data_IF_257262392551
#
_entry.id   IF_257262392551
#
_cell.length_a   1.000
_cell.length_b   1.000
_cell.length_c   1.000
_cell.angle_alpha   90.00
_cell.angle_beta   90.00
_cell.angle_gamma   90.00
#
_symmetry.space_group_name_H-M   'P 1'
#
loop_
_entity.id
_entity.type
_entity.pdbx_description
1 polymer ?
#
# COMPACT_ATOMS: atom_id res chain seq x y z
N UNK A 1 -8.95 -0.83 3.36
CA UNK A 1 -8.89 -1.96 2.55
C UNK A 1 -7.68 -3.67 3.50
N UNK A 2 -8.68 -4.45 3.36
CA UNK A 2 -7.84 -5.39 4.27
C UNK A 2 -7.74 -6.99 4.23
N UNK A 3 -6.37 -7.67 3.67
CA UNK A 3 -6.13 -9.00 3.21
C UNK A 3 -7.00 -9.71 3.61
N UNK A 4 -7.08 -11.13 3.34
CA UNK A 4 -7.63 -12.15 3.55
C UNK A 4 -7.27 -12.67 4.55
N UNK A 5 -5.99 -13.13 4.83
CA UNK A 5 -5.08 -13.49 6.09
C UNK A 5 -5.81 -12.79 7.67
N UNK A 6 -5.72 -11.70 7.47
CA UNK A 6 -6.37 -10.80 8.60
C UNK A 6 -7.30 -10.92 8.99
N UNK A 7 -8.50 -10.89 8.08
CA UNK A 7 -10.00 -11.65 8.49
C UNK A 7 -9.87 -13.25 8.69
N UNK A 8 -8.88 -13.75 8.28
CA UNK A 8 -8.89 -15.72 8.62
C UNK A 8 -8.52 -15.61 9.96
N UNK A 9 -7.26 -14.22 10.30
CA UNK A 9 -6.70 -14.65 11.78
C UNK A 9 -7.72 -14.39 12.83
N UNK A 10 -8.71 -13.22 12.18
CA UNK A 10 -9.51 -12.53 13.34
C UNK A 10 -10.78 -13.91 13.43
N UNK A 11 -11.15 -14.59 12.58
CA UNK A 11 -11.45 -15.15 12.64
C UNK A 11 -11.64 -16.57 13.82
N UNK A 12 -10.54 -16.79 13.26
CA UNK A 12 -9.41 -17.83 14.03
C UNK A 12 -9.14 -17.43 15.76
N UNK A 13 -9.34 -16.32 16.18
CA UNK A 13 -9.32 -15.85 17.30
C UNK A 13 -11.20 -15.97 18.02
N UNK A 14 -11.66 -16.64 17.07
CA UNK A 14 -13.54 -17.01 17.06
C UNK A 14 -14.17 -15.21 17.09
N UNK A 15 -13.75 -14.23 16.44
CA UNK A 15 -14.14 -13.42 16.27
C UNK A 15 -15.06 -13.18 15.11
N UNK A 16 -16.57 -12.47 14.84
CA UNK A 16 -17.03 -12.40 13.87
C UNK A 16 -17.05 -11.16 12.85
N UNK A 17 -17.22 -11.03 11.71
CA UNK A 17 -15.89 -10.88 11.06
C UNK A 17 -16.79 -10.16 10.19
N UNK A 18 -17.57 -8.68 9.65
CA UNK A 18 -18.25 -7.97 9.30
C UNK A 18 -17.31 -7.43 7.93
N UNK A 19 -17.33 -8.27 6.63
CA UNK A 19 -16.43 -7.02 5.80
C UNK A 19 -17.56 -6.37 4.58
N UNK A 20 -17.02 -5.01 4.83
CA UNK A 20 -17.74 -3.94 4.68
C UNK A 20 -17.05 -3.18 3.03
N UNK A 21 -17.95 -2.69 2.32
CA UNK A 21 -17.00 -2.06 0.89
C UNK A 21 -16.63 -0.67 1.40
N UNK A 22 -15.02 -0.93 0.07
CA UNK A 22 -14.20 -0.21 0.17
C UNK A 22 -14.94 1.27 -0.42
N UNK A 23 -15.29 1.64 -1.61
CA UNK A 23 -15.60 2.22 -2.31
C UNK A 23 -16.98 3.17 -2.16
N UNK A 24 -17.02 3.42 -0.84
CA UNK A 24 -18.00 3.75 -0.45
C UNK A 24 -18.34 5.46 0.78
N UNK A 25 -18.87 6.18 0.47
CA UNK A 25 -18.48 7.48 1.53
C UNK A 25 -18.97 6.97 2.99
N UNK A 26 -18.25 7.68 3.76
CA UNK A 26 -18.85 7.45 5.24
C UNK A 26 -20.02 7.22 6.06
N UNK A 27 -20.77 7.79 5.40
CA UNK A 27 -21.73 8.20 5.71
C UNK A 27 -23.10 7.27 4.78
N UNK A 28 -22.64 5.93 4.25
CA UNK A 28 -23.36 5.28 3.74
C UNK A 28 -23.29 3.96 4.59
N UNK A 29 -24.65 3.62 4.55
CA UNK A 29 -25.14 2.36 5.86
C UNK A 29 -24.08 1.33 5.45
N UNK A 30 -23.71 1.09 4.37
CA UNK A 30 -22.98 -0.36 3.62
C UNK A 30 -21.72 0.07 4.32
N UNK A 31 -20.68 1.55 4.55
CA UNK A 31 -20.11 1.99 4.98
C UNK A 31 -19.27 1.14 6.28
N UNK A 32 -17.68 0.73 6.63
CA UNK A 32 -17.40 0.39 7.97
C UNK A 32 -18.06 1.29 9.41
N UNK A 33 -17.68 2.39 8.83
CA UNK A 33 -18.11 3.42 9.99
C UNK A 33 -19.58 3.53 10.28
N UNK A 34 -20.56 3.42 9.43
CA UNK A 34 -22.29 3.70 9.34
C UNK A 34 -22.38 2.10 10.36
N UNK A 35 -21.64 1.08 9.66
CA UNK A 35 -21.54 -0.46 10.23
C UNK A 35 -21.54 -1.10 11.43
N UNK A 36 -20.17 -0.17 12.14
CA UNK A 36 -19.60 -0.13 13.60
C UNK A 36 -20.25 0.50 14.60
N UNK A 37 -20.72 1.62 14.21
CA UNK A 37 -21.77 2.63 14.74
C UNK A 37 -23.14 1.80 15.10
N UNK A 38 -23.93 1.65 14.05
CA UNK A 38 -25.24 0.31 14.35
C UNK A 38 -25.03 -0.83 14.86
N UNK A 39 -23.96 -1.62 14.40
CA UNK A 39 -23.00 -2.49 15.62
C UNK A 39 -23.19 -2.08 17.23
N UNK A 40 -22.06 -1.23 17.50
CA UNK A 40 -22.57 -0.90 19.10
C UNK A 40 -23.57 -0.81 19.60
N UNK A 41 -24.93 0.06 18.58
CA UNK A 41 -26.18 0.34 18.97
C UNK A 41 -26.87 -0.67 19.31
N UNK A 42 -26.66 -2.29 18.57
CA UNK A 42 -27.76 -3.21 18.43
C UNK A 42 -26.87 -3.76 19.58
N UNK A 43 -25.61 -4.22 19.96
CA UNK A 43 -25.23 -5.34 20.62
C UNK A 43 -24.97 -5.13 22.00
N UNK A 44 -25.65 -5.05 23.27
CA UNK A 44 -25.40 -4.82 24.62
C UNK A 44 -23.75 -4.62 25.55
N UNK A 45 -23.45 -3.43 25.50
CA UNK A 45 -22.08 -3.52 26.27
C UNK A 45 -21.05 -3.65 25.25
N UNK A 46 -21.42 -2.97 23.89
CA UNK A 46 -20.15 -3.35 22.94
C UNK A 46 -19.78 -1.90 23.19
N UNK A 47 -18.63 -1.67 22.99
CA UNK A 47 -17.11 -1.13 22.75
C UNK A 47 -16.83 -0.71 21.64
N UNK A 48 -16.72 0.94 21.28
CA UNK A 48 -15.91 1.02 20.13
C UNK A 48 -14.52 1.78 20.18
N UNK A 49 -13.47 1.24 20.12
CA UNK A 49 -12.48 2.24 20.71
C UNK A 49 -12.09 3.36 19.38
N UNK A 50 -12.72 3.25 18.62
CA UNK A 50 -12.56 4.91 17.30
C UNK A 50 -11.05 5.45 17.10
N UNK A 51 -10.01 4.67 16.75
CA UNK A 51 -8.86 4.83 17.07
C UNK A 51 -8.63 6.29 16.03
N UNK A 52 -9.39 6.40 15.14
CA UNK A 52 -8.99 7.88 14.56
C UNK A 52 -9.75 9.01 15.38
N UNK A 53 -10.60 8.65 16.26
CA UNK A 53 -10.70 10.23 16.60
C UNK A 53 -10.45 10.28 18.68
N UNK A 54 -10.31 8.94 19.21
CA UNK A 54 -9.86 9.01 20.37
C UNK A 54 -8.69 9.50 20.79
N UNK A 55 -8.07 10.10 21.49
CA UNK A 55 -7.17 10.66 22.01
C UNK A 55 -6.27 9.83 22.89
N UNK A 56 -6.86 8.78 23.27
CA UNK A 56 -6.08 7.83 23.71
C UNK A 56 -5.00 7.36 23.32
N UNK A 57 -5.10 6.86 21.67
CA UNK A 57 -4.05 6.67 21.06
C UNK A 57 -2.87 6.75 20.69
N UNK A 58 -2.91 8.80 20.30
CA UNK A 58 -1.58 9.35 20.59
C UNK A 58 -0.81 9.28 22.05
N UNK A 59 -2.02 9.20 23.17
CA UNK A 59 -1.44 9.62 23.98
C UNK A 59 -0.65 8.00 24.42
N UNK A 60 -0.76 6.72 24.25
CA UNK A 60 -0.33 5.85 24.37
C UNK A 60 0.71 5.22 24.42
N UNK A 61 1.15 6.01 22.73
CA UNK A 61 2.77 6.12 22.09
C UNK A 61 3.88 7.52 23.03
N UNK A 62 2.94 8.13 23.69
CA UNK A 62 3.49 9.05 23.97
C UNK A 62 4.00 8.97 25.39
N UNK A 63 3.11 8.06 26.40
CA UNK A 63 3.70 7.74 27.62
C UNK A 63 4.18 6.34 27.73
N UNK A 64 4.73 5.48 26.16
CA UNK A 64 4.97 4.19 26.13
C UNK A 64 6.19 3.71 25.37
N UNK A 65 6.08 4.38 23.61
CA UNK A 65 6.68 4.20 22.29
C UNK A 65 7.71 5.13 22.52
N UNK A 66 7.45 6.66 22.72
CA UNK A 66 8.33 7.95 22.71
C UNK A 66 9.13 7.25 23.82
N UNK A 67 9.14 7.21 25.36
CA UNK A 67 9.69 6.85 26.02
C UNK A 67 10.96 6.23 25.95
N UNK A 68 10.85 4.78 25.26
CA UNK A 68 11.22 3.66 24.76
C UNK A 68 12.48 3.61 24.22
N UNK A 69 11.70 4.62 22.72
CA UNK A 69 12.79 4.98 21.68
C UNK A 69 13.86 5.56 22.38
N UNK A 70 13.56 7.08 22.83
CA UNK A 70 14.34 7.72 23.77
C UNK A 70 15.42 6.88 24.91
N UNK A 71 14.93 6.23 25.27
CA UNK A 71 15.72 5.60 26.37
C UNK A 71 16.79 3.99 25.88
N UNK A 72 16.33 3.50 24.33
CA UNK A 72 17.01 2.44 24.02
C UNK A 72 17.79 3.33 23.02
N UNK A 73 17.51 4.71 22.96
CA UNK A 73 18.61 5.74 22.12
C UNK A 73 20.03 6.21 22.84
N UNK A 74 19.72 6.61 24.34
CA UNK A 74 20.60 7.29 24.96
C UNK A 74 20.35 8.78 24.64
N UNK A 75 18.83 9.17 24.12
CA UNK A 75 18.83 10.33 23.31
C UNK A 75 19.75 10.84 22.46
N UNK A 76 20.20 10.47 21.70
CA UNK A 76 21.19 10.12 20.64
C UNK A 76 20.09 10.26 19.38
N UNK A 77 19.24 9.98 19.16
CA UNK A 77 18.25 9.86 17.73
C UNK A 77 18.36 11.25 18.02
N UNK A 78 18.51 11.55 16.08
CA UNK A 78 18.14 12.41 15.31
C UNK A 78 16.93 12.37 14.41
N UNK A 79 16.72 11.48 13.90
CA UNK A 79 15.27 11.03 12.92
C UNK A 79 14.55 10.44 13.62
N UNK A 80 13.34 10.49 13.39
CA UNK A 80 12.13 9.53 13.51
C UNK A 80 11.66 9.11 12.60
N UNK A 81 11.66 8.08 11.89
CA UNK A 81 10.58 7.54 10.52
C UNK A 81 9.44 6.76 10.96
N UNK A 82 8.31 7.02 10.44
CA UNK A 82 7.19 6.14 10.49
C UNK A 82 5.86 6.56 10.23
N UNK A 83 5.46 5.14 9.01
CA UNK A 83 4.34 5.61 8.13
C UNK A 83 3.37 6.05 9.14
N UNK A 84 1.88 6.59 8.63
CA UNK A 84 0.79 7.59 9.21
C UNK A 84 -0.19 6.42 8.66
N UNK A 85 -0.94 6.29 9.71
CA UNK A 85 -2.60 5.91 9.09
C UNK A 85 -3.31 7.09 10.03
N UNK A 86 -4.36 6.42 11.25
CA UNK A 86 -4.38 7.31 12.17
C UNK A 86 -3.47 8.46 12.64
N UNK A 87 -2.33 8.51 12.39
CA UNK A 87 -1.31 9.56 13.27
C UNK A 87 -1.05 8.99 14.09
N UNK A 88 -1.57 8.29 15.12
CA UNK A 88 -1.66 8.03 16.92
C UNK A 88 -0.10 7.81 17.24
N UNK A 89 0.16 6.81 16.61
CA UNK A 89 1.67 6.57 16.71
C UNK A 89 3.21 7.30 16.42
N UNK A 90 3.07 7.96 14.81
CA UNK A 90 3.50 8.98 14.51
C UNK A 90 3.60 10.47 15.38
N UNK A 91 2.17 10.65 15.63
CA UNK A 91 2.09 11.93 16.56
C UNK A 91 2.31 11.97 18.18
N UNK A 92 2.14 10.67 18.67
CA UNK A 92 2.14 10.65 19.54
C UNK A 92 4.10 10.47 20.42
N UNK A 93 4.69 9.70 19.36
CA UNK A 93 6.15 9.90 19.33
C UNK A 93 6.68 11.19 19.14
N UNK A 94 6.33 11.36 18.58
CA UNK A 94 6.77 13.19 17.73
C UNK A 94 6.49 14.35 19.09
N UNK A 95 5.70 14.45 19.70
CA UNK A 95 5.05 15.17 20.63
C UNK A 95 6.31 14.74 21.91
N UNK A 96 6.74 13.07 22.55
CA UNK A 96 7.51 12.86 23.33
C UNK A 96 8.74 13.54 22.83
N UNK A 97 9.17 13.13 21.91
CA UNK A 97 10.55 12.84 21.56
C UNK A 97 10.75 14.93 21.35
N UNK A 98 9.94 15.36 20.55
CA UNK A 98 10.59 17.36 20.30
C UNK A 98 10.59 17.58 21.53
N UNK A 99 9.79 17.02 22.76
CA UNK A 99 9.88 17.85 24.26
C UNK A 99 10.97 17.48 24.94
N UNK A 100 11.65 16.29 24.28
CA UNK A 100 12.44 15.79 24.91
C UNK A 100 14.44 16.76 24.38
N UNK A 101 13.95 17.08 22.43
CA UNK A 101 14.96 17.64 21.92
C UNK A 101 14.13 18.15 20.54
N UNK A 102 14.14 19.47 20.52
CA UNK A 102 13.09 19.89 18.99
C UNK A 102 13.71 19.79 18.13
N UNK A 103 15.41 19.34 18.27
CA UNK A 103 15.95 19.44 17.23
C UNK A 103 15.43 18.01 16.48
N UNK A 104 15.19 17.33 16.95
CA UNK A 104 14.74 15.90 16.43
C UNK A 104 13.55 15.31 14.83
N UNK A 105 14.20 15.25 14.08
CA UNK A 105 13.32 15.64 12.77
C UNK A 105 12.57 14.34 12.64
N UNK A 106 10.91 14.43 12.41
CA UNK A 106 10.48 13.76 12.89
C UNK A 106 9.89 13.72 11.18
N UNK A 107 9.55 12.57 10.77
CA UNK A 107 9.82 12.02 8.83
C UNK A 107 8.42 11.41 8.88
N UNK A 108 7.06 11.57 8.47
CA UNK A 108 6.10 11.19 7.90
C UNK A 108 6.48 10.03 6.25
N UNK A 109 6.34 8.99 6.40
CA UNK A 109 6.27 7.95 5.47
C UNK A 109 4.99 7.66 5.24
N UNK A 110 4.75 7.68 3.93
CA UNK A 110 3.19 8.08 3.26
C UNK A 110 2.83 7.39 1.96
N UNK A 111 2.03 6.34 1.88
CA UNK A 111 2.27 6.02 0.63
C UNK A 111 1.61 7.35 -0.91
N UNK A 112 1.78 7.16 -2.01
CA UNK A 112 1.61 8.02 -2.42
C UNK A 112 0.33 7.95 -3.21
N UNK A 113 -0.58 8.95 -3.15
CA UNK A 113 -1.98 9.12 -3.19
C UNK A 113 -2.58 9.61 -1.95
N UNK A 114 -2.63 9.46 -0.61
CA UNK A 114 -2.58 9.66 0.18
C UNK A 114 -2.69 11.31 0.72
N UNK A 115 -3.64 11.68 1.66
CA UNK A 115 -3.97 13.38 1.37
C UNK A 115 -2.34 13.84 2.54
N UNK A 116 -1.49 13.32 3.31
CA UNK A 116 -0.82 13.71 3.91
C UNK A 116 0.45 13.87 3.40
N UNK A 117 0.69 13.78 2.01
CA UNK A 117 1.61 13.62 1.10
C UNK A 117 1.41 14.51 -0.17
N UNK A 118 0.02 14.99 -0.08
CA UNK A 118 -0.55 16.11 -1.01
C UNK A 118 -1.01 15.66 -1.86
N UNK A 119 -1.44 14.23 -1.77
CA UNK A 119 -2.14 13.36 -2.81
C UNK A 119 -3.78 14.01 -2.34
N UNK A 120 -4.69 13.25 -3.51
CA UNK A 120 -5.92 13.45 -3.47
C UNK A 120 -6.86 12.22 -3.07
N UNK A 121 -6.42 11.45 -2.26
CA UNK A 121 -7.23 10.59 -1.33
C UNK A 121 -7.21 8.89 -2.59
N UNK A 122 -6.25 8.85 -3.76
CA UNK A 122 -6.20 8.00 -4.78
C UNK A 122 -6.40 6.71 -3.86
N UNK A 123 -6.75 5.58 -4.81
CA UNK A 123 -6.56 4.81 -4.54
C UNK A 123 -4.50 3.82 -4.35
N UNK A 124 -4.49 3.31 -3.30
CA UNK A 124 -2.93 2.41 -2.72
C UNK A 124 -3.04 1.02 -2.92
N UNK A 125 -2.05 0.54 -2.61
CA UNK A 125 -1.78 -1.31 -2.10
C UNK A 125 -1.43 -1.31 -1.18
N UNK A 126 -0.72 -0.35 -0.72
CA UNK A 126 0.02 -0.22 1.09
C UNK A 126 -1.03 -0.60 2.15
N UNK A 127 -1.16 -1.29 2.84
CA UNK A 127 -2.07 -1.35 3.92
C UNK A 127 -1.44 -0.54 5.44
N UNK A 128 -2.46 -0.43 6.25
CA UNK A 128 -1.96 0.41 7.54
C UNK A 128 -1.34 1.72 7.32
N UNK A 129 -1.14 2.61 6.26
CA UNK A 129 -0.66 3.82 6.72
C UNK A 129 -1.08 4.47 4.94
N UNK A 130 -0.76 5.87 5.57
CA UNK A 130 -1.99 6.48 4.24
C UNK A 130 -3.49 7.06 4.67
N UNK A 131 -3.83 7.68 4.16
CA UNK A 131 -5.11 8.27 3.97
C UNK A 131 -6.28 9.21 3.20
N UNK A 132 -7.15 9.19 3.14
CA UNK A 132 -7.77 10.12 2.03
C UNK A 132 -8.61 11.19 3.03
N UNK A 133 -8.37 11.40 4.43
CA UNK A 133 -8.84 12.67 5.06
C UNK A 133 -7.76 13.18 6.16
N UNK A 134 -8.16 13.75 6.97
CA UNK A 134 -6.60 14.23 7.96
C UNK A 134 -7.78 13.69 9.45
N UNK A 135 -7.30 12.55 9.97
CA UNK A 135 -7.50 12.43 11.44
C UNK A 135 -7.08 13.65 12.59
N UNK A 136 -8.12 13.46 13.61
CA UNK A 136 -7.60 14.17 14.73
C UNK A 136 -6.84 14.14 15.24
N UNK A 137 -6.18 12.67 15.41
CA UNK A 137 -5.03 11.83 16.05
C UNK A 137 -3.61 12.44 15.45
N UNK A 138 -3.75 12.91 14.12
CA UNK A 138 -2.57 13.20 13.32
C UNK A 138 -2.04 14.86 13.53
N UNK A 139 -1.03 15.20 14.21
CA UNK A 139 -0.90 16.14 14.20
C UNK A 139 0.45 16.41 13.25
N UNK A 140 0.02 17.38 12.49
CA UNK A 140 0.86 17.74 11.22
C UNK A 140 2.12 18.91 11.44
N UNK A 141 1.98 19.54 12.51
CA UNK A 141 2.74 20.67 13.25
C UNK A 141 3.97 19.91 14.08
N UNK A 142 3.76 18.64 14.43
CA UNK A 142 5.07 18.17 14.72
C UNK A 142 6.01 17.31 13.57
N UNK A 143 5.20 17.58 12.63
CA UNK A 143 6.05 16.13 11.28
C UNK A 143 6.79 17.49 10.63
N UNK A 144 8.37 17.39 10.33
CA UNK A 144 9.41 18.17 9.77
C UNK A 144 9.04 18.25 7.92
N UNK A 145 8.74 16.74 7.57
CA UNK A 145 8.76 16.02 6.42
C UNK A 145 7.56 15.43 6.23
N UNK A 146 7.21 15.18 5.53
CA UNK A 146 6.25 13.86 5.11
C UNK A 146 7.52 13.44 3.05
N UNK A 147 7.60 12.20 3.08
CA UNK A 147 7.72 11.57 2.51
C UNK A 147 6.95 10.17 1.69
N UNK A 148 6.41 10.60 -0.07
CA UNK A 148 5.59 9.78 -0.66
C UNK A 148 6.26 8.37 -0.80
N UNK A 149 6.17 7.57 -0.68
CA UNK A 149 6.46 6.60 -1.56
C UNK A 149 5.94 5.39 -2.11
N UNK A 150 5.64 4.76 -3.42
CA UNK A 150 5.30 4.55 -4.61
C UNK A 150 4.79 3.14 -3.33
N UNK A 151 3.86 2.07 -3.90
CA UNK A 151 3.32 0.67 -3.88
C UNK A 151 4.46 -0.13 -3.98
N UNK A 152 5.19 0.11 -5.10
CA UNK A 152 6.23 -0.72 -5.80
C UNK A 152 7.81 -0.32 -5.26
N UNK A 153 8.11 0.61 -4.70
CA UNK A 153 9.62 0.83 -3.77
C UNK A 153 8.90 0.23 -1.85
N UNK A 154 7.60 0.20 -1.87
CA UNK A 154 7.43 -0.23 -0.80
C UNK A 154 7.26 -1.34 -0.28
N UNK A 155 6.92 -2.29 -1.69
CA UNK A 155 7.10 -3.37 -1.69
C UNK A 155 8.31 -4.47 -1.68
N UNK A 156 9.06 -3.99 -2.34
CA UNK A 156 10.22 -3.53 -3.01
C UNK A 156 11.43 -3.86 -1.97
N UNK A 157 11.38 -2.71 -1.42
CA UNK A 157 12.23 -2.38 -0.04
C UNK A 157 11.63 -3.78 1.26
N UNK A 158 10.43 -4.06 1.79
CA UNK A 158 10.02 -4.58 2.49
C UNK A 158 10.31 -6.32 1.60
N UNK A 159 10.71 -6.95 0.70
CA UNK A 159 11.67 -8.09 0.22
C UNK A 159 12.80 -7.92 0.28
N UNK A 160 13.22 -6.71 -0.05
CA UNK A 160 14.93 -6.55 0.05
C UNK A 160 15.54 -6.72 1.49
N UNK A 161 14.60 -6.00 2.58
CA UNK A 161 15.19 -5.69 4.16
C UNK A 161 14.70 -7.73 4.24
N UNK A 162 13.57 -7.97 4.29
CA UNK A 162 13.73 -9.16 4.24
C UNK A 162 14.88 -10.08 3.97
N UNK A 163 14.89 -10.29 2.87
CA UNK A 163 16.28 -10.94 2.56
C UNK A 163 17.66 -11.20 3.14
N UNK A 164 17.82 -9.46 2.86
CA UNK A 164 19.09 -9.17 3.37
C UNK A 164 19.34 -8.83 5.04
N UNK A 165 18.34 -8.17 5.58
CA UNK A 165 18.78 -8.49 7.01
C UNK A 165 17.78 -9.47 8.22
N UNK A 166 17.07 -10.39 7.01
CA UNK A 166 15.82 -11.52 7.74
C UNK A 166 15.29 -11.15 9.06
N UNK A 167 14.51 -9.68 8.85
CA UNK A 167 13.65 -9.13 9.62
C UNK A 167 11.87 -8.98 8.21
N UNK A 168 11.33 -10.35 8.77
CA UNK A 168 10.30 -10.31 7.40
C UNK A 168 9.32 -8.90 8.41
N UNK A 169 9.12 -8.08 7.43
CA UNK A 169 8.23 -7.12 7.41
C UNK A 169 7.06 -6.91 6.55
N UNK A 170 6.08 -5.91 6.85
CA UNK A 170 4.97 -5.80 6.10
C UNK A 170 5.23 -5.00 5.09
N UNK A 171 4.10 -4.48 4.14
CA UNK A 171 3.98 -3.68 3.48
C UNK A 171 4.55 -2.00 3.74
N UNK A 172 3.87 -1.76 4.72
CA UNK A 172 4.35 -0.31 5.70
C UNK A 172 5.51 -0.25 6.18
N UNK A 173 6.33 -1.36 6.96
CA UNK A 173 7.29 -1.24 7.32
C UNK A 173 8.12 -1.08 6.30
N UNK A 174 8.23 -1.60 4.55
CA UNK A 174 8.81 -1.36 3.33
C UNK A 174 8.64 0.19 2.93
N UNK A 175 7.48 0.81 3.22
CA UNK A 175 7.81 2.41 2.65
C UNK A 175 8.47 2.91 3.71
N UNK A 176 7.90 2.66 5.10
CA UNK A 176 8.95 3.27 6.55
C UNK A 176 10.50 3.11 5.77
N UNK A 177 11.07 2.30 5.85
CA UNK A 177 12.06 1.65 5.75
C UNK A 177 12.79 2.27 4.05
N UNK A 178 12.32 2.65 3.13
CA UNK A 178 12.34 3.53 1.92
C UNK A 178 12.78 4.51 1.87
N UNK A 179 11.66 5.61 2.86
CA UNK A 179 11.77 7.01 3.15
C UNK A 179 13.08 6.78 4.45
N UNK A 180 13.25 6.03 5.19
CA UNK A 180 14.39 6.53 5.82
C UNK A 180 15.89 5.90 5.18
N UNK A 181 15.61 5.17 3.95
CA UNK A 181 16.95 5.35 2.76
C UNK A 181 17.29 6.93 2.91
N UNK A 182 15.81 7.05 1.92
CA UNK A 182 15.69 8.31 1.75
C UNK A 182 16.47 9.87 2.40
N UNK A 183 16.45 9.74 3.73
CA UNK A 183 16.73 10.48 4.42
C UNK A 183 18.41 10.44 4.94
N UNK A 184 18.49 8.70 5.50
CA UNK A 184 19.87 8.62 5.48
C UNK A 184 20.98 8.82 4.30
N UNK A 185 20.71 8.77 3.19
CA UNK A 185 21.26 9.61 2.32
C UNK A 185 22.03 11.18 2.38
N UNK A 186 21.40 11.53 3.18
CA UNK A 186 21.44 13.05 3.05
C UNK A 186 22.43 12.99 4.77
N UNK A 187 22.13 12.64 5.63
CA UNK A 187 22.59 12.63 6.82
C UNK A 187 24.01 12.40 7.41
N UNK A 188 24.44 12.91 8.14
CA UNK A 188 25.51 12.93 8.48
C UNK A 188 26.40 11.64 9.38
N UNK A 189 27.21 11.30 9.70
CA UNK A 189 27.60 9.79 9.85
C UNK A 189 27.54 10.35 12.09
N UNK A 190 26.91 11.01 12.44
CA UNK A 190 26.58 11.44 13.58
C UNK A 190 25.37 11.27 13.87
N UNK A 191 24.46 11.25 12.67
CA UNK A 191 23.10 11.23 12.81
C UNK A 191 22.34 9.52 13.11
N UNK A 192 21.10 9.50 13.80
CA UNK A 192 20.76 8.11 14.55
C UNK A 192 19.40 8.11 13.87
N UNK A 193 19.35 7.82 12.76
CA UNK A 193 17.94 7.42 12.28
C UNK A 193 17.10 5.99 12.69
N UNK A 194 15.99 6.58 13.33
CA UNK A 194 15.52 5.17 13.74
C UNK A 194 14.18 4.66 13.10
N UNK A 195 13.72 4.03 12.32
CA UNK A 195 12.57 3.64 11.71
C UNK A 195 11.77 2.65 12.26
N UNK A 196 10.50 2.97 12.78
CA UNK A 196 9.45 2.01 13.06
C UNK A 196 8.81 1.36 12.26
N UNK A 197 8.85 -0.16 12.20
CA UNK A 197 8.63 -1.21 11.48
C UNK A 197 6.87 -1.58 12.33
N UNK A 198 5.65 -1.43 12.08
CA UNK A 198 4.96 -1.60 12.60
C UNK A 198 4.19 -2.90 13.20
N UNK A 199 4.61 -3.68 11.80
CA UNK A 199 4.04 -4.91 11.70
C UNK A 199 4.80 -5.85 11.32
N UNK A 200 4.75 -7.43 11.18
CA UNK A 200 5.06 -8.51 10.63
C UNK A 200 4.85 -8.82 8.90
N UNK A 201 5.27 -9.35 8.16
CA UNK A 201 5.16 -10.23 7.13
C UNK A 201 3.84 -11.11 6.23
N UNK A 202 4.11 -11.75 7.58
CA UNK A 202 3.15 -13.17 7.76
C UNK A 202 1.39 -13.09 7.14
N UNK A 203 1.69 -11.84 7.38
CA UNK A 203 -0.16 -10.99 6.93
C UNK A 203 -0.24 -10.75 5.08
N UNK A 204 1.17 -11.13 4.76
CA UNK A 204 1.10 -10.81 3.37
C UNK A 204 1.86 -11.28 2.18
N UNK A 205 2.04 -13.04 2.89
CA UNK A 205 2.34 -14.06 2.05
C UNK A 205 1.79 -14.39 0.62
N UNK A 206 0.84 -14.04 0.40
CA UNK A 206 -0.06 -14.16 -0.24
C UNK A 206 -0.03 -12.84 -1.57
N UNK A 207 0.52 -11.52 -0.70
CA UNK A 207 0.54 -10.92 -1.94
C UNK A 207 2.09 -9.95 -1.42
N UNK A 208 3.00 -9.45 -1.28
CA UNK A 208 3.64 -8.76 -1.24
C UNK A 208 4.91 -9.70 -1.23
N UNK A 209 5.15 -10.78 -0.69
CA UNK A 209 5.90 -12.20 -1.04
C UNK A 209 5.53 -12.77 -1.94
N UNK A 210 4.60 -12.71 -2.53
CA UNK A 210 3.80 -13.95 -3.65
C UNK A 210 4.72 -13.27 -4.95
N UNK A 211 5.11 -13.71 -5.73
CA UNK A 211 5.73 -13.18 -6.87
C UNK A 211 4.78 -12.89 -7.91
N UNK A 212 3.66 -14.46 -7.99
CA UNK A 212 2.56 -14.17 -9.17
C UNK A 212 1.53 -12.88 -9.17
N UNK A 213 1.34 -12.93 -7.45
CA UNK A 213 0.73 -11.15 -7.24
C UNK A 213 1.27 -10.13 -7.96
N UNK A 214 3.00 -10.13 -6.90
CA UNK A 214 3.69 -8.75 -7.25
C UNK A 214 3.79 -8.74 -9.25
N UNK A 215 4.17 -9.60 -10.14
CA UNK A 215 4.03 -9.59 -11.54
C UNK A 215 2.40 -9.10 -11.77
N UNK A 216 2.01 -9.55 -11.37
CA UNK A 216 0.25 -9.27 -12.15
C UNK A 216 0.21 -7.75 -11.60
N UNK A 217 0.59 -6.76 -10.62
CA UNK A 217 0.57 -5.58 -10.43
C UNK A 217 1.67 -4.64 -11.21
N UNK A 218 2.76 -5.64 -11.90
CA UNK A 218 3.96 -5.12 -12.50
C UNK A 218 5.24 -4.38 -11.93
N UNK A 219 4.83 -4.80 -10.39
CA UNK A 219 5.63 -4.15 -9.16
C UNK A 219 7.48 -5.18 -9.37
N UNK A 220 7.32 -6.61 -10.31
CA UNK A 220 8.50 -7.28 -10.77
C UNK A 220 8.46 -7.15 -12.20
N UNK A 221 9.79 -7.46 -12.80
CA UNK A 221 9.55 -7.40 -14.32
C UNK A 221 9.68 -9.38 -14.22
N UNK A 222 8.88 -9.59 -15.42
CA UNK A 222 8.53 -10.81 -15.73
C UNK A 222 9.67 -11.35 -15.97
N UNK A 223 10.60 -12.43 -15.19
CA UNK A 223 11.99 -13.22 -16.50
C UNK A 223 11.67 -13.81 -16.91
N UNK A 224 10.62 -13.56 -17.77
CA UNK A 224 10.09 -14.54 -19.05
C UNK A 224 9.81 -13.33 -20.40
N UNK A 225 9.87 -13.85 -21.24
CA UNK A 225 9.91 -13.38 -23.03
C UNK A 225 8.70 -12.18 -23.04
N UNK A 226 8.89 -11.32 -23.02
CA UNK A 226 7.87 -10.27 -23.20
C UNK A 226 7.25 -10.39 -24.48
N UNK A 227 5.56 -9.84 -24.77
CA UNK A 227 4.98 -10.36 -26.03
C UNK A 227 5.80 -9.89 -27.08
N UNK A 228 6.94 -9.18 -27.15
CA UNK A 228 7.34 -8.61 -28.03
C UNK A 228 8.39 -9.58 -28.22
N UNK A 229 9.32 -10.40 -27.57
CA UNK A 229 10.04 -11.35 -27.48
C UNK A 229 9.29 -12.53 -28.37
N UNK A 230 8.10 -12.77 -28.26
CA UNK A 230 7.29 -13.92 -28.49
C UNK A 230 6.67 -13.58 -30.08
N UNK A 231 6.54 -12.36 -30.45
CA UNK A 231 6.47 -12.11 -31.88
C UNK A 231 7.48 -11.68 -32.79
N UNK A 232 8.71 -11.61 -32.07
CA UNK A 232 10.11 -11.42 -32.54
C UNK A 232 10.60 -13.03 -32.97
N UNK A 233 10.12 -14.13 -32.06
CA UNK A 233 10.16 -15.62 -32.50
C UNK A 233 9.58 -16.11 -32.89
N UNK A 234 8.26 -15.66 -33.64
CA UNK A 234 7.92 -15.87 -34.49
C UNK A 234 7.24 -15.36 -36.17
N UNK A 235 8.72 -14.41 -36.38
CA UNK A 235 8.75 -13.46 -37.68
C UNK A 235 8.64 -14.52 -38.58
N UNK A 236 8.47 -16.03 -38.64
CA UNK A 236 9.11 -16.96 -40.28
C UNK A 236 7.63 -16.98 -40.04
N UNK A 237 6.38 -15.99 -40.60
CA UNK A 237 4.89 -16.58 -41.06
C UNK A 237 3.93 -15.82 -40.14
N UNK A 238 4.14 -15.24 -39.23
CA UNK A 238 3.15 -14.89 -38.52
C UNK A 238 2.10 -13.96 -39.44
N UNK A 239 0.94 -13.76 -39.72
CA UNK A 239 -0.26 -12.88 -40.56
C UNK A 239 -0.28 -11.88 -40.13
N UNK A 240 -0.38 -11.05 -41.35
CA UNK A 240 -0.59 -9.70 -40.52
C UNK A 240 -1.71 -9.34 -40.00
N UNK A 241 -2.17 -8.84 -39.18
CA UNK A 241 -3.47 -8.76 -38.29
C UNK A 241 -4.47 -8.61 -38.83
N UNK A 242 -5.50 -10.07 -38.75
CA UNK A 242 -6.85 -10.28 -39.64
C UNK A 242 -7.45 -9.99 -38.47
N UNK A 243 -8.40 -9.41 -39.41
CA UNK A 243 -9.72 -8.44 -38.76
C UNK A 243 -10.62 -8.40 -39.78
N UNK A 244 -11.61 -8.81 -39.41
CA UNK A 244 -13.20 -8.16 -40.44
C UNK A 244 -14.06 -6.62 -40.17
N UNK A 245 -14.06 -6.33 -41.23
CA UNK A 245 -15.09 -4.65 -41.07
C UNK A 245 -16.69 -4.89 -40.40
N UNK A 246 -17.10 -4.10 -39.96
CA UNK A 246 -18.82 -4.07 -39.52
C UNK A 246 -19.85 -4.88 -40.76
N UNK A 247 -19.18 -4.65 -41.78
CA UNK A 247 -19.98 -4.39 -42.56
C UNK A 247 -19.93 -5.77 -43.56
N UNK A 248 -18.69 -6.90 -43.36
CA UNK A 248 -19.01 -8.01 -43.86
C UNK A 248 -19.74 -8.93 -43.01
N UNK A 249 -19.70 -10.43 -43.55
CA UNK A 249 -20.55 -11.24 -43.30
C UNK A 249 -20.36 -12.04 -41.93
N UNK A 250 -21.29 -12.87 -41.30
CA UNK A 250 -20.64 -13.91 -40.48
C UNK A 250 -20.13 -14.90 -41.04
N UNK A 251 -20.66 -15.35 -42.49
CA UNK A 251 -19.61 -16.22 -43.55
C UNK A 251 -18.54 -15.83 -43.83
N UNK A 252 -18.29 -14.72 -44.34
CA UNK A 252 -16.77 -14.20 -44.99
C UNK A 252 -15.87 -13.97 -42.87
N UNK A 253 -16.26 -14.17 -41.98
CA UNK A 253 -15.52 -14.17 -40.57
C UNK A 253 -15.59 -15.76 -40.78
N UNK A 254 -16.03 -16.32 -40.82
CA UNK A 254 -15.95 -17.78 -40.34
C UNK A 254 -15.17 -18.35 -41.62
N UNK A 255 -15.16 -17.98 -42.86
CA UNK A 255 -14.54 -17.98 -43.80
C UNK A 255 -12.59 -17.82 -43.22
N UNK A 256 -12.61 -16.33 -43.02
CA UNK A 256 -11.59 -16.00 -42.57
C UNK A 256 -10.38 -16.82 -41.27
N UNK A 257 -11.73 -17.42 -40.57
CA UNK A 257 -10.77 -17.96 -39.41
C UNK A 257 -10.62 -19.32 -39.73
N UNK A 258 -11.26 -20.41 -40.48
CA UNK A 258 -10.94 -21.35 -41.10
C UNK A 258 -9.62 -21.06 -41.87
N UNK A 259 -9.44 -20.56 -42.39
CA UNK A 259 -8.55 -20.57 -44.00
C UNK A 259 -6.93 -20.06 -42.81
N UNK A 260 -7.23 -19.29 -41.75
CA UNK A 260 -6.01 -18.73 -41.07
C UNK A 260 -5.90 -19.93 -39.90
N UNK A 261 -7.16 -20.95 -39.20
CA UNK A 261 -6.72 -21.46 -38.07
C UNK A 261 -7.14 -20.85 -37.10
N UNK A 262 -7.23 -19.55 -37.05
CA UNK A 262 -7.63 -18.59 -35.75
C UNK A 262 -9.26 -18.74 -35.42
N UNK A 263 -9.43 -18.38 -33.58
CA UNK A 263 -10.82 -19.00 -33.36
C UNK A 263 -11.56 -17.28 -32.75
N UNK A 264 -10.86 -16.32 -33.39
CA UNK A 264 -11.62 -14.97 -32.91
C UNK A 264 -10.83 -13.96 -34.09
N UNK A 265 -11.98 -12.94 -34.47
CA UNK A 265 -10.88 -11.79 -35.43
C UNK A 265 -11.60 -10.62 -34.91
N UNK A 266 -10.61 -9.59 -34.26
CA UNK A 266 -11.62 -8.76 -33.76
C UNK A 266 -12.07 -7.49 -35.06
N UNK A 267 -12.96 -7.00 -34.91
CA UNK A 267 -13.59 -6.13 -35.82
C UNK A 267 -13.78 -4.83 -35.55
N UNK A 268 -13.24 -4.46 -37.10
CA UNK A 268 -12.38 -2.67 -37.05
C UNK A 268 -12.62 -2.40 -38.02
N UNK A 269 -12.88 -0.70 -38.11
CA UNK A 269 -13.58 -0.02 -39.07
C UNK A 269 -12.55 1.07 -40.06
N UNK A 270 -11.59 0.49 -39.92
CA UNK A 270 -9.98 1.01 -40.61
C UNK A 270 -9.25 0.50 -40.74
N UNK A 271 -8.25 -0.14 -41.54
CA UNK A 271 -6.41 -0.72 -40.80
C UNK A 271 -6.13 -0.42 -39.81
N UNK A 272 -6.35 -1.08 -38.50
CA UNK A 272 -5.58 -0.79 -37.40
C UNK A 272 -4.12 -0.68 -37.87
N UNK A 273 -3.49 0.79 -38.05
CA UNK A 273 -2.08 0.62 -37.96
C UNK A 273 -1.53 -0.04 -37.06
N UNK A 274 -0.34 -1.30 -37.31
CA UNK A 274 0.49 -1.55 -36.57
C UNK A 274 1.86 -0.62 -36.38
N UNK A 275 1.72 -0.04 -34.95
CA UNK A 275 2.80 0.74 -34.82
C UNK A 275 4.06 0.32 -34.67
N UNK A 276 4.89 0.70 -35.43
CA UNK A 276 6.17 0.52 -35.90
C UNK A 276 7.35 0.52 -34.59
#
# INVERSE_FOLDING_TARGET
KVGVEKVDLLRAYGAEVVVCPVAVAPEDPSSYYSTAERLVNEIPGAFRPNQYFNPSNPQAHYETTGPEIWRQTEGKITHFVAGAGTGGTLSGVAKYLKEQNPDIQIIAADPEGSVYSGGSGRPYLVEGVGEDFWPPNYAPELVDRTIAVSDQDSFLTAREVTRKEGLLIGGSGGTAVNAAITVARVASADDLVVVLLPDNGRLYLSTVFDDEWMHGFGFLRASGPVIADVLESRRDGVPELLYVQPQQTVREAVRVMSEHGVSQLPVAKNEIPLAA
#
